data_IF_951264653205
#
_entry.id   IF_951264653205
#
_cell.length_a   1.000
_cell.length_b   1.000
_cell.length_c   1.000
_cell.angle_alpha   90.00
_cell.angle_beta   90.00
_cell.angle_gamma   90.00
#
_symmetry.space_group_name_H-M   'P 1'
#
loop_
_entity.id
_entity.type
_entity.pdbx_description
1 polymer ?
#
# COMPACT_ATOMS: atom_id res chain seq x y z
N UNK A 1 -18.81 -10.16 -10.49
CA UNK A 1 -18.88 -10.64 -10.14
C UNK A 1 -18.50 -10.88 -9.86
N UNK A 2 -18.62 -10.80 -9.94
CA UNK A 2 -18.61 -10.04 -9.55
C UNK A 2 -19.35 -10.78 -8.92
N UNK A 3 -18.93 -10.51 -8.82
CA UNK A 3 -19.29 -10.42 -8.61
C UNK A 3 -18.94 -10.83 -8.16
N UNK A 4 -19.20 -10.33 -8.51
CA UNK A 4 -19.34 -10.06 -8.03
C UNK A 4 -19.13 -10.00 -7.82
N UNK A 5 -18.76 -10.44 -7.69
CA UNK A 5 -19.07 -9.62 -7.72
C UNK A 5 -18.90 -9.93 -7.07
N UNK A 6 -19.08 -9.55 -6.73
CA UNK A 6 -19.00 -9.43 -6.81
C UNK A 6 -18.79 -9.52 -6.44
N UNK A 7 -18.72 -9.26 -5.97
CA UNK A 7 -19.33 -9.24 -5.99
C UNK A 7 -18.44 -9.77 -5.87
N UNK A 8 -18.67 -9.21 -5.70
CA UNK A 8 -18.17 -9.71 -5.32
C UNK A 8 -17.87 -9.93 -6.18
N UNK A 9 -17.67 -9.43 -5.86
CA UNK A 9 -17.43 -9.52 -6.12
C UNK A 9 -16.98 -10.15 -6.34
N UNK A 10 -16.96 -10.27 -6.32
CA UNK A 10 -16.85 -10.61 -7.03
C UNK A 10 -16.93 -10.93 -7.39
N UNK A 11 -16.84 -10.86 -7.84
CA UNK A 11 -16.49 -11.24 -8.57
C UNK A 11 -16.54 -11.12 -8.98
N UNK A 12 -15.94 -10.95 -9.00
CA UNK A 12 -15.98 -11.26 -10.10
C UNK A 12 -15.69 -11.60 -10.35
N UNK A 13 -15.47 -11.59 -11.07
CA UNK A 13 -15.34 -11.42 -11.40
C UNK A 13 -14.71 -11.92 -11.32
N UNK A 14 -14.99 -11.38 -12.04
CA UNK A 14 -13.95 -11.26 -12.58
C UNK A 14 -14.15 -11.56 -12.93
N UNK A 15 -13.82 -11.50 -13.14
CA UNK A 15 -13.23 -11.21 -13.91
C UNK A 15 -13.15 -11.42 -14.07
N UNK A 16 -13.27 -10.92 -14.59
CA UNK A 16 -12.58 -11.41 -14.74
C UNK A 16 -12.92 -11.42 -15.42
N UNK A 17 -12.27 -11.07 -15.49
CA UNK A 17 -11.96 -11.06 -15.77
C UNK A 17 -11.55 -10.84 -16.19
N UNK A 18 -11.80 -10.82 -16.68
CA UNK A 18 -11.52 -10.51 -17.24
C UNK A 18 -10.89 -10.48 -17.17
N UNK A 19 -10.24 -9.99 -17.99
CA UNK A 19 -9.26 -9.38 -17.69
C UNK A 19 -8.91 -9.65 -17.74
N UNK A 20 -7.94 -9.24 -17.95
CA UNK A 20 -7.66 -9.05 -18.12
C UNK A 20 -6.33 -9.52 -18.05
N UNK A 21 -6.10 -9.17 -18.65
CA UNK A 21 -4.55 -9.17 -17.96
C UNK A 21 -4.23 -9.33 -18.38
N UNK A 22 -3.22 -9.24 -18.18
CA UNK A 22 -2.36 -9.28 -18.81
C UNK A 22 -1.50 -9.81 -18.00
N UNK A 23 -1.29 -9.17 -18.14
CA UNK A 23 -0.30 -9.71 -18.18
C UNK A 23 0.86 -9.97 -17.73
N UNK A 24 0.77 -10.48 -18.06
CA UNK A 24 2.38 -10.02 -17.42
C UNK A 24 2.76 -10.52 -16.36
N UNK A 25 1.57 -10.62 -15.61
CA UNK A 25 2.29 -11.00 -14.57
C UNK A 25 2.18 -12.10 -14.02
N UNK A 26 2.20 -12.75 -12.81
CA UNK A 26 1.96 -13.90 -12.23
C UNK A 26 0.79 -14.76 -12.18
N UNK A 27 0.15 -15.17 -11.46
CA UNK A 27 -1.37 -15.51 -11.00
C UNK A 27 -1.62 -14.33 -9.86
N UNK A 28 -2.68 -13.50 -10.03
CA UNK A 28 -3.07 -12.49 -9.06
C UNK A 28 -4.18 -13.18 -8.33
N UNK A 29 -4.54 -12.92 -7.16
CA UNK A 29 -5.24 -13.46 -5.48
C UNK A 29 -6.22 -12.32 -6.41
N UNK A 30 -7.54 -13.26 -5.69
CA UNK A 30 -8.60 -12.22 -6.78
C UNK A 30 -8.89 -11.06 -5.49
N UNK A 31 -8.86 -9.60 -5.87
CA UNK A 31 -9.15 -8.57 -4.87
C UNK A 31 -7.75 -8.04 -4.50
N UNK A 32 -7.06 -8.91 -5.16
CA UNK A 32 -5.50 -7.92 -4.52
C UNK A 32 -4.78 -6.98 -5.44
N UNK A 33 -5.63 -6.73 -6.06
CA UNK A 33 -5.72 -5.25 -7.12
C UNK A 33 -5.67 -3.86 -6.32
N UNK A 34 -5.91 -3.49 -4.90
CA UNK A 34 -6.51 -2.87 -4.42
C UNK A 34 -4.48 -1.95 -3.90
N UNK A 35 -4.78 -0.78 -3.77
CA UNK A 35 -3.66 0.24 -3.45
C UNK A 35 -3.54 0.92 -2.23
N UNK A 36 -2.74 0.52 -1.33
CA UNK A 36 -2.83 1.16 -0.04
C UNK A 36 -1.75 2.43 0.22
N UNK A 37 -2.47 3.77 0.03
CA UNK A 37 -1.83 5.11 0.17
C UNK A 37 -1.93 5.22 1.11
N UNK A 38 -0.59 5.89 2.20
CA UNK A 38 -0.35 6.47 3.77
C UNK A 38 0.42 7.37 2.99
N UNK A 39 -0.32 8.70 3.78
CA UNK A 39 0.40 9.90 3.78
C UNK A 39 0.51 11.00 4.99
N UNK A 40 0.45 10.05 5.73
CA UNK A 40 0.34 11.04 7.30
C UNK A 40 0.85 9.89 8.06
N UNK A 41 1.43 10.55 9.15
CA UNK A 41 2.00 9.25 10.36
C UNK A 41 1.50 8.77 11.58
N UNK A 42 -0.33 9.08 11.21
CA UNK A 42 -1.37 8.44 11.75
C UNK A 42 -2.33 8.78 11.31
N UNK A 43 -3.59 7.90 11.95
CA UNK A 43 -4.65 7.62 11.23
C UNK A 43 -6.21 8.54 11.28
N UNK A 44 -6.09 9.16 10.92
CA UNK A 44 -7.10 9.80 11.10
C UNK A 44 -7.10 11.36 11.80
N UNK A 45 -7.80 12.31 11.98
CA UNK A 45 -7.57 13.02 12.72
C UNK A 45 -7.91 13.50 14.09
N UNK A 46 -7.42 14.03 14.93
CA UNK A 46 -7.95 13.45 16.53
C UNK A 46 -6.74 13.71 17.32
N UNK A 47 -6.38 12.91 18.14
CA UNK A 47 -5.12 12.60 19.11
C UNK A 47 -4.32 12.15 18.38
N UNK A 48 -2.94 12.43 18.36
CA UNK A 48 -1.97 12.09 17.49
C UNK A 48 -1.34 10.83 17.97
N UNK A 49 -1.16 10.79 19.23
CA UNK A 49 -0.65 9.42 19.62
C UNK A 49 -1.79 8.41 19.41
N UNK A 50 -3.01 8.02 19.96
CA UNK A 50 -4.34 7.34 19.05
C UNK A 50 -3.69 7.26 17.69
N UNK A 51 -3.50 8.49 16.66
CA UNK A 51 -3.78 7.91 15.58
C UNK A 51 -2.58 6.91 15.36
N UNK A 52 -1.38 7.23 15.85
CA UNK A 52 -0.06 6.54 15.68
C UNK A 52 -0.33 5.38 15.83
N UNK A 53 -1.04 4.53 16.68
CA UNK A 53 -1.71 3.49 17.25
C UNK A 53 -2.30 2.72 16.60
N UNK A 54 -3.27 3.86 15.90
CA UNK A 54 -4.12 3.16 14.99
C UNK A 54 -3.54 3.09 13.38
N UNK A 55 -2.61 3.44 13.00
CA UNK A 55 -1.74 3.81 11.83
C UNK A 55 -0.74 2.10 12.29
N UNK A 56 0.01 2.09 12.78
CA UNK A 56 0.61 0.71 13.57
C UNK A 56 -0.40 -0.70 13.22
N UNK A 57 -1.48 -0.35 14.18
CA UNK A 57 -2.06 -1.68 13.74
C UNK A 57 -2.96 -1.88 12.33
N UNK A 58 -3.31 -0.33 11.82
CA UNK A 58 -3.68 -0.87 10.62
C UNK A 58 -2.72 -1.57 9.75
N UNK A 59 -1.07 -0.84 9.96
CA UNK A 59 -0.52 -1.82 8.58
C UNK A 59 -0.07 -3.55 9.49
N UNK A 60 0.06 -3.74 10.72
CA UNK A 60 0.11 -4.97 10.65
C UNK A 60 -1.27 -5.85 10.52
N UNK A 61 -2.83 -5.40 10.46
CA UNK A 61 -3.96 -5.94 10.23
C UNK A 61 -3.61 -6.34 8.97
N UNK A 62 -2.92 -5.43 7.78
CA UNK A 62 -2.97 -5.65 6.52
C UNK A 62 -2.54 -7.27 6.39
N UNK A 63 -0.95 -7.27 7.00
CA UNK A 63 -0.51 -8.63 7.02
C UNK A 63 -1.20 -9.75 7.04
N UNK A 64 -2.40 -9.54 8.21
CA UNK A 64 -3.39 -10.59 8.45
C UNK A 64 -4.80 -10.59 7.68
N UNK A 65 -5.01 -10.20 6.54
CA UNK A 65 -5.97 -9.79 5.43
C UNK A 65 -5.80 -10.98 4.54
N UNK A 66 -7.18 -11.57 4.81
CA UNK A 66 -6.43 -12.78 3.03
C UNK A 66 -5.88 -12.66 1.70
N UNK A 67 -6.38 -11.13 1.47
CA UNK A 67 -6.16 -10.83 0.01
C UNK A 67 -5.37 -9.17 0.61
N UNK A 68 -3.87 -9.50 -0.04
CA UNK A 68 -3.01 -8.80 0.81
C UNK A 68 -3.09 -7.54 -0.49
N UNK A 69 -2.67 -6.23 -0.19
CA UNK A 69 -2.76 -4.75 -1.26
C UNK A 69 -1.70 -5.38 -2.33
N UNK A 70 -1.68 -5.18 -3.68
CA UNK A 70 -0.47 -5.15 -4.34
C UNK A 70 0.49 -3.76 -4.41
N UNK A 71 0.26 -3.24 -3.76
CA UNK A 71 1.19 -2.09 -3.67
C UNK A 71 1.10 -1.34 -2.01
N UNK A 72 1.82 -0.66 -1.52
CA UNK A 72 1.68 0.23 -1.09
C UNK A 72 2.28 1.53 -0.99
N UNK A 73 2.01 2.40 -1.35
CA UNK A 73 2.18 4.23 -1.26
C UNK A 73 3.02 5.17 -0.26
N UNK A 74 3.69 5.42 -0.16
CA UNK A 74 4.45 6.60 0.56
C UNK A 74 4.93 7.71 0.33
N UNK A 75 3.66 8.86 1.03
CA UNK A 75 4.05 10.30 0.46
C UNK A 75 4.16 11.17 1.88
N UNK A 76 4.96 12.64 1.24
CA UNK A 76 4.34 13.66 2.56
C UNK A 76 5.35 12.87 4.15
N UNK A 77 4.18 13.22 4.86
CA UNK A 77 4.29 12.20 6.84
C UNK A 77 4.20 10.91 6.62
N UNK A 78 3.82 10.41 5.64
CA UNK A 78 3.83 8.66 5.54
C UNK A 78 5.24 8.12 5.36
N UNK A 79 6.35 8.89 4.51
CA UNK A 79 7.09 8.03 4.89
C UNK A 79 8.44 8.03 5.63
N UNK A 80 8.12 8.33 6.90
CA UNK A 80 8.94 8.08 7.99
C UNK A 80 8.51 6.51 8.20
N UNK A 81 7.34 6.24 7.56
CA UNK A 81 7.27 4.30 8.35
C UNK A 81 7.96 3.51 7.66
N UNK A 82 9.00 3.94 6.48
CA UNK A 82 9.74 3.16 5.78
C UNK A 82 11.05 3.29 6.00
N UNK A 83 11.34 4.27 7.43
CA UNK A 83 12.58 4.72 7.54
C UNK A 83 13.10 4.02 8.57
N UNK A 84 14.34 3.96 9.35
CA UNK A 84 14.95 3.62 10.26
C UNK A 84 14.11 4.27 11.44
N UNK A 85 13.70 3.39 12.52
CA UNK A 85 13.00 3.69 13.91
C UNK A 85 11.67 3.46 13.52
N UNK A 86 11.31 3.53 12.51
CA UNK A 86 9.83 2.91 12.57
C UNK A 86 9.39 1.48 13.38
N UNK A 87 8.54 2.06 13.89
CA UNK A 87 7.97 1.05 14.90
C UNK A 87 7.01 0.39 13.63
N UNK A 88 6.56 0.42 12.25
CA UNK A 88 5.99 -1.19 11.53
C UNK A 88 7.08 -1.29 10.67
N UNK A 89 8.43 -1.34 10.87
CA UNK A 89 9.63 -1.85 9.47
C UNK A 89 8.37 -3.35 9.25
N UNK A 90 8.91 -4.01 10.50
CA UNK A 90 8.88 -5.59 10.24
C UNK A 90 7.46 -6.17 9.92
N UNK A 91 6.39 -5.18 10.28
CA UNK A 91 5.23 -5.46 9.33
C UNK A 91 5.22 -5.21 7.51
N UNK A 92 5.95 -4.40 7.69
CA UNK A 92 6.73 -3.52 6.08
C UNK A 92 6.89 -4.60 5.17
N UNK A 93 8.34 -5.28 6.02
CA UNK A 93 8.90 -6.06 5.74
C UNK A 93 8.44 -7.89 4.91
N UNK A 94 7.14 -7.78 6.10
CA UNK A 94 6.47 -9.07 6.00
C UNK A 94 5.97 -9.19 4.36
N UNK A 95 5.04 -7.77 4.47
CA UNK A 95 4.43 -7.43 3.59
C UNK A 95 5.50 -7.81 2.04
N UNK A 96 6.08 -6.68 2.59
CA UNK A 96 7.08 -7.15 0.99
C UNK A 96 7.79 -8.38 0.83
N UNK A 97 8.12 -9.04 1.57
CA UNK A 97 8.50 -10.59 1.49
C UNK A 97 7.34 -10.97 0.87
N UNK A 98 6.04 -11.16 1.29
CA UNK A 98 5.02 -11.78 0.41
C UNK A 98 4.38 -10.96 -1.24
N UNK A 99 5.12 -10.56 -1.70
CA UNK A 99 5.21 -9.90 -2.56
C UNK A 99 4.34 -8.74 -3.00
N UNK A 100 4.09 -7.71 -1.88
CA UNK A 100 3.67 -6.71 -2.10
C UNK A 100 4.26 -5.55 -2.06
N UNK A 101 3.97 -4.46 -3.26
CA UNK A 101 5.14 -3.48 -3.70
C UNK A 101 5.00 -2.78 -2.65
N UNK A 102 6.59 -1.83 -2.41
CA UNK A 102 6.29 -0.73 -0.97
C UNK A 102 7.08 0.38 -2.04
N UNK A 103 6.40 2.00 -1.59
CA UNK A 103 7.03 2.85 -2.61
C UNK A 103 7.08 3.63 -1.86
N UNK A 104 8.08 4.89 -1.40
CA UNK A 104 8.37 6.27 -0.69
C UNK A 104 8.47 6.95 -1.83
N UNK A 105 7.86 8.51 -1.60
CA UNK A 105 8.40 9.37 -2.06
C UNK A 105 9.62 10.19 -2.02
N UNK A 106 10.66 10.22 -3.70
CA UNK A 106 12.30 10.40 -3.24
C UNK A 106 11.62 11.86 -2.74
N UNK A 107 10.96 13.01 -3.25
CA UNK A 107 10.98 14.26 -3.30
C UNK A 107 10.55 14.64 -1.68
N UNK A 108 9.78 13.66 -0.58
CA UNK A 108 9.46 13.92 0.46
C UNK A 108 10.82 13.07 1.42
N UNK A 109 11.08 12.11 1.20
CA UNK A 109 12.09 11.28 1.79
C UNK A 109 13.35 12.51 2.03
N UNK A 110 13.94 13.20 0.51
CA UNK A 110 14.70 14.44 0.85
C UNK A 110 14.11 15.74 1.38
N UNK A 111 12.92 15.89 1.28
CA UNK A 111 12.40 17.25 1.74
C UNK A 111 12.85 17.06 3.54
N UNK A 112 12.74 16.00 4.03
CA UNK A 112 12.59 15.53 5.64
C UNK A 112 14.16 14.81 5.94
N UNK A 113 14.91 14.83 5.22
CA UNK A 113 16.09 14.72 4.92
C UNK A 113 16.39 12.83 5.33
N UNK A 114 15.50 12.60 4.94
CA UNK A 114 15.71 10.53 5.38
C UNK A 114 15.92 9.80 4.27
N UNK A 115 16.55 10.15 2.82
CA UNK A 115 16.78 9.41 1.61
C UNK A 115 17.74 8.60 2.05
N UNK A 116 18.50 8.89 3.11
CA UNK A 116 19.82 7.76 3.36
C UNK A 116 19.11 6.19 4.10
N UNK A 117 18.07 6.86 4.91
CA UNK A 117 17.49 6.11 6.32
C UNK A 117 16.36 5.08 5.83
N UNK A 118 16.29 5.01 4.00
CA UNK A 118 15.15 3.97 4.18
C UNK A 118 15.46 2.39 4.45
N UNK A 119 14.63 1.99 4.58
CA UNK A 119 15.10 0.35 5.53
C UNK A 119 14.00 -0.57 4.46
N UNK A 120 13.01 -0.27 4.11
CA UNK A 120 11.99 -1.49 2.94
C UNK A 120 11.38 -0.57 2.22
N UNK A 121 11.14 -1.04 0.78
CA UNK A 121 10.48 -0.62 0.05
C UNK A 121 11.36 -0.07 -0.60
N UNK A 122 10.88 0.41 -1.94
CA UNK A 122 11.45 1.48 -2.83
C UNK A 122 11.48 2.71 -3.09
N UNK A 123 12.49 3.90 -3.74
CA UNK A 123 12.45 5.31 -3.80
C UNK A 123 11.32 5.37 -5.00
N UNK A 124 10.24 6.34 -5.46
CA UNK A 124 10.11 6.30 -6.51
C UNK A 124 9.68 7.77 -6.24
N UNK A 125 8.88 8.18 -7.44
CA UNK A 125 8.80 9.56 -7.88
C UNK A 125 7.05 10.23 -8.34
N UNK A 126 6.69 11.36 -8.17
CA UNK A 126 5.20 11.82 -8.25
C UNK A 126 4.77 11.16 -9.28
N UNK A 127 5.45 11.07 -10.59
CA UNK A 127 4.94 10.68 -12.09
C UNK A 127 4.25 9.09 -11.89
N UNK A 128 5.60 8.24 -11.28
CA UNK A 128 5.12 7.24 -10.87
C UNK A 128 3.75 6.66 -9.86
N UNK A 129 4.30 8.06 -8.67
CA UNK A 129 2.70 7.48 -7.94
C UNK A 129 1.73 7.38 -8.40
N UNK A 130 1.21 8.84 -9.63
CA UNK A 130 0.20 9.24 -10.16
C UNK A 130 -0.32 7.93 -10.67
N UNK A 131 0.42 7.53 -11.84
CA UNK A 131 0.56 6.26 -12.91
C UNK A 131 -0.04 4.99 -11.57
N UNK A 132 0.67 5.19 -10.49
CA UNK A 132 0.16 3.80 -10.08
C UNK A 132 -1.57 3.70 -9.55
N UNK A 133 -1.51 5.23 -8.79
CA UNK A 133 -2.67 5.48 -8.20
C UNK A 133 -3.86 5.48 -9.28
N UNK A 134 -3.62 6.14 -10.56
CA UNK A 134 -4.76 6.43 -11.40
C UNK A 134 -5.08 4.56 -12.49
N UNK A 135 -4.52 4.24 -12.51
CA UNK A 135 -4.54 2.67 -12.74
C UNK A 135 -4.93 1.81 -11.90
N UNK A 136 -5.13 1.96 -10.53
CA UNK A 136 -5.78 1.08 -9.70
C UNK A 136 -6.96 1.12 -9.48
N UNK A 137 -7.31 -0.08 -9.36
CA UNK A 137 -8.40 -0.78 -9.11
C UNK A 137 -9.32 -0.06 -7.94
N UNK A 138 -8.79 -0.43 -6.78
CA UNK A 138 -9.41 0.64 -5.65
C UNK A 138 -8.20 0.88 -4.90
N UNK A 139 -8.27 2.40 -4.42
CA UNK A 139 -7.61 2.93 -3.56
C UNK A 139 -7.97 2.92 -1.79
N UNK A 140 -7.28 2.11 -1.04
CA UNK A 140 -7.31 2.72 0.31
C UNK A 140 -6.76 3.44 1.05
N UNK A 141 -7.28 4.72 1.45
CA UNK A 141 -6.20 5.53 1.91
C UNK A 141 -6.86 5.84 3.66
N UNK A 142 -6.33 5.46 4.68
CA UNK A 142 -6.49 5.56 6.29
C UNK A 142 -6.26 6.71 6.57
#
# INVERSE_FOLDING_TARGET
TMSQESDTHYTVRLVKEGADVSEDEGPVTPGSDYTVVINAPVMGVGDDQLGKNLLKTFIYTLTEQDVLPKRVIFYNGGVPLVTEGSESLEDLKNLEAQGVEIYACGACLNYYGLTDKVAVGSITNMFRIVEMMRTANRIVKP
#
